data_IF_340539911291
#
_entry.id   IF_340539911291
#
_cell.length_a   1.000
_cell.length_b   1.000
_cell.length_c   1.000
_cell.angle_alpha   90.00
_cell.angle_beta   90.00
_cell.angle_gamma   90.00
#
_symmetry.space_group_name_H-M   'P 1'
#
loop_
_entity.id
_entity.type
_entity.pdbx_description
1 polymer ?
#
# COMPACT_ATOMS: atom_id res chain seq x y z
N UNK A 1 -18.79 -8.75 -14.19
CA UNK A 1 -19.98 -9.08 -13.38
C UNK A 1 -19.55 -9.64 -12.15
N UNK A 2 -18.81 -9.79 -11.47
CA UNK A 2 -18.41 -9.76 -10.19
C UNK A 2 -17.83 -8.89 -8.95
N UNK A 3 -17.58 -7.38 -9.85
CA UNK A 3 -17.64 -6.31 -9.00
C UNK A 3 -18.87 -5.45 -8.46
N UNK A 4 -20.18 -6.23 -8.85
CA UNK A 4 -21.02 -5.45 -8.33
C UNK A 4 -22.09 -6.82 -7.31
N UNK A 5 -21.76 -7.81 -7.43
CA UNK A 5 -21.79 -8.67 -6.14
C UNK A 5 -21.13 -8.68 -4.57
N UNK A 6 -20.05 -8.54 -4.88
CA UNK A 6 -19.07 -7.86 -3.51
C UNK A 6 -20.14 -7.13 -2.59
N UNK A 7 -20.92 -6.04 -3.06
CA UNK A 7 -21.90 -5.05 -2.40
C UNK A 7 -22.38 -5.65 -1.52
N UNK A 8 -23.29 -7.06 -1.47
CA UNK A 8 -23.94 -8.12 -0.71
C UNK A 8 -23.57 -8.95 0.67
N UNK A 9 -22.24 -9.02 0.19
CA UNK A 9 -21.66 -9.91 1.32
C UNK A 9 -21.50 -9.27 2.19
N UNK A 10 -21.41 -9.49 3.30
CA UNK A 10 -21.19 -9.56 4.99
C UNK A 10 -20.14 -9.33 5.22
N UNK A 11 -19.14 -8.32 5.76
CA UNK A 11 -17.98 -8.26 5.81
C UNK A 11 -17.24 -9.21 6.86
N UNK A 12 -18.08 -9.96 7.32
CA UNK A 12 -17.48 -11.29 8.02
C UNK A 12 -17.27 -12.52 7.40
N UNK A 13 -18.23 -12.75 6.22
CA UNK A 13 -18.24 -13.85 4.82
C UNK A 13 -16.79 -13.31 4.40
N UNK A 14 -16.50 -11.92 4.27
CA UNK A 14 -15.21 -11.62 2.86
C UNK A 14 -13.43 -12.51 3.94
N UNK A 15 -13.92 -12.13 5.42
CA UNK A 15 -12.89 -12.19 6.44
C UNK A 15 -12.76 -14.09 6.40
N UNK A 16 -13.79 -14.44 6.29
CA UNK A 16 -13.77 -15.87 6.17
C UNK A 16 -13.23 -16.82 4.66
N UNK A 17 -13.74 -15.92 3.41
CA UNK A 17 -13.14 -15.92 2.12
C UNK A 17 -11.81 -15.73 2.64
N UNK A 18 -10.72 -14.75 2.79
CA UNK A 18 -9.38 -14.14 2.46
C UNK A 18 -8.60 -16.08 3.45
N UNK A 19 -9.26 -16.51 4.43
CA UNK A 19 -8.67 -17.81 4.54
C UNK A 19 -9.00 -18.67 3.57
N UNK A 20 -9.76 -19.09 2.84
CA UNK A 20 -9.23 -20.08 1.78
C UNK A 20 -8.12 -19.79 0.77
N UNK A 21 -7.83 -21.09 0.15
CA UNK A 21 -6.51 -20.78 -0.19
C UNK A 21 -6.88 -20.67 -2.11
N UNK A 22 -8.16 -20.80 -2.42
CA UNK A 22 -8.80 -21.19 -3.67
C UNK A 22 -9.42 -19.30 -3.78
N UNK A 23 -9.56 -18.91 -2.80
CA UNK A 23 -10.26 -17.50 -3.15
C UNK A 23 -8.56 -16.42 -3.09
N UNK A 24 -7.46 -17.02 -2.29
CA UNK A 24 -6.24 -15.88 -2.22
C UNK A 24 -5.96 -16.26 -4.04
N UNK A 25 -5.80 -17.38 -4.16
CA UNK A 25 -4.96 -17.75 -5.61
C UNK A 25 -6.03 -17.25 -6.69
N UNK A 26 -7.67 -17.17 -6.64
CA UNK A 26 -8.12 -16.06 -7.81
C UNK A 26 -8.14 -15.00 -7.15
N UNK A 27 -7.98 -14.10 -6.27
CA UNK A 27 -7.70 -12.90 -5.94
C UNK A 27 -6.17 -12.27 -6.39
N UNK A 28 -5.11 -12.65 -6.33
CA UNK A 28 -3.85 -12.75 -6.50
C UNK A 28 -4.14 -13.17 -8.10
N UNK A 29 -4.74 -13.96 -8.89
CA UNK A 29 -4.60 -13.44 -9.96
C UNK A 29 -5.24 -12.84 -10.72
N UNK A 30 -6.52 -12.43 -10.17
CA UNK A 30 -7.14 -11.36 -10.48
C UNK A 30 -6.55 -9.76 -10.92
N UNK A 31 -5.65 -9.55 -9.47
CA UNK A 31 -5.03 -8.26 -9.25
C UNK A 31 -3.63 -8.23 -10.24
N UNK A 32 -2.81 -9.57 -9.95
CA UNK A 32 -2.32 -9.62 -10.90
C UNK A 32 -2.03 -8.68 -12.23
N UNK A 33 -2.90 -9.21 -12.78
CA UNK A 33 -3.57 -9.19 -14.51
C UNK A 33 -4.45 -7.69 -14.69
N UNK A 34 -4.47 -6.84 -13.74
CA UNK A 34 -5.36 -5.52 -13.54
C UNK A 34 -4.26 -4.59 -13.19
N UNK A 35 -4.51 -4.23 -11.22
CA UNK A 35 -4.53 -3.17 -10.45
C UNK A 35 -2.86 -3.47 -10.54
N UNK A 36 -2.38 -4.81 -10.34
CA UNK A 36 -0.59 -5.33 -9.93
C UNK A 36 0.16 -5.64 -10.90
N UNK A 37 -0.22 -5.13 -12.54
CA UNK A 37 1.03 -5.25 -12.70
C UNK A 37 1.86 -4.52 -12.96
N UNK A 38 3.29 -4.88 -13.28
CA UNK A 38 4.88 -3.95 -13.07
C UNK A 38 4.32 -3.02 -13.55
N UNK A 39 4.13 -2.73 -14.77
CA UNK A 39 3.84 -1.56 -15.17
C UNK A 39 2.91 -0.09 -14.33
N UNK A 40 1.76 -0.66 -14.24
CA UNK A 40 1.22 0.32 -12.92
C UNK A 40 1.70 0.15 -11.54
N UNK A 41 2.21 -0.60 -10.88
CA UNK A 41 3.01 -0.56 -9.65
C UNK A 41 4.08 0.61 -10.15
N UNK A 42 5.29 0.59 -11.29
CA UNK A 42 6.27 0.93 -11.51
C UNK A 42 5.47 1.99 -11.46
N UNK A 43 4.16 3.12 -12.23
CA UNK A 43 3.97 4.16 -12.33
C UNK A 43 4.03 4.31 -11.05
N UNK A 44 3.17 3.75 -10.26
CA UNK A 44 2.73 4.57 -8.68
C UNK A 44 3.84 4.81 -8.03
N UNK A 45 4.78 3.81 -8.18
CA UNK A 45 6.34 4.35 -7.67
C UNK A 45 6.66 5.30 -7.83
N UNK A 46 7.11 5.47 -9.78
CA UNK A 46 7.21 7.00 -10.09
C UNK A 46 6.95 7.89 -9.64
N UNK A 47 5.32 7.68 -9.85
CA UNK A 47 4.79 8.86 -8.87
C UNK A 47 5.13 9.48 -7.45
N UNK A 48 5.26 8.46 -6.80
CA UNK A 48 5.78 9.32 -5.56
C UNK A 48 7.13 9.48 -5.27
N UNK A 49 8.28 8.91 -5.98
CA UNK A 49 10.06 9.22 -5.86
C UNK A 49 9.89 10.42 -6.79
N UNK A 50 9.05 10.99 -7.86
CA UNK A 50 8.83 12.03 -8.49
C UNK A 50 8.80 13.52 -7.40
N UNK A 51 8.11 12.88 -6.65
CA UNK A 51 8.11 13.92 -4.91
C UNK A 51 9.11 14.12 -4.09
N UNK A 52 10.17 13.36 -3.62
CA UNK A 52 10.99 12.92 -3.01
C UNK A 52 12.35 13.08 -3.52
N UNK A 53 12.80 14.26 -3.52
CA UNK A 53 14.41 14.87 -3.78
C UNK A 53 15.57 14.04 -3.44
N UNK A 54 16.28 13.43 -4.47
CA UNK A 54 17.72 12.73 -4.20
C UNK A 54 17.15 11.44 -3.72
N UNK A 55 15.96 10.67 -3.67
CA UNK A 55 15.54 9.64 -3.43
C UNK A 55 16.15 8.19 -4.30
N UNK A 56 16.87 7.45 -4.08
CA UNK A 56 17.18 6.46 -4.42
C UNK A 56 17.34 5.36 -3.66
N UNK A 57 17.09 4.02 -4.29
CA UNK A 57 16.96 2.88 -3.72
C UNK A 57 17.87 2.02 -4.08
N UNK A 58 19.17 2.53 -4.61
CA UNK A 58 20.30 1.55 -5.31
C UNK A 58 21.02 1.23 -3.71
N UNK A 59 21.30 0.20 -3.67
CA UNK A 59 21.91 -0.35 -2.33
C UNK A 59 20.83 -0.63 -1.04
N UNK A 60 19.54 -0.24 -0.69
CA UNK A 60 18.54 0.06 -0.07
C UNK A 60 18.39 -1.38 0.59
N UNK A 61 18.05 -1.64 1.46
CA UNK A 61 17.24 -2.01 2.24
C UNK A 61 15.63 -1.49 2.55
N UNK A 62 15.09 -2.14 1.98
CA UNK A 62 13.49 -1.99 1.37
C UNK A 62 12.16 -2.21 2.51
N UNK A 63 11.38 -2.57 3.27
CA UNK A 63 10.64 -2.60 3.70
C UNK A 63 8.96 -2.49 2.86
N UNK A 64 8.04 -3.52 2.66
CA UNK A 64 7.05 -2.66 2.44
C UNK A 64 5.80 -3.73 3.39
N UNK A 65 5.14 -2.90 3.60
CA UNK A 65 3.98 -3.05 4.48
C UNK A 65 2.29 -3.38 3.99
N UNK A 66 1.84 -4.71 4.05
CA UNK A 66 0.51 -4.52 3.50
C UNK A 66 0.69 -5.05 1.82
N UNK A 67 1.71 -6.14 1.95
CA UNK A 67 1.92 -6.81 0.54
C UNK A 67 1.03 -7.18 -0.07
N UNK A 68 -0.25 -7.98 0.63
CA UNK A 68 -1.32 -8.30 -0.21
C UNK A 68 -1.74 -9.72 -0.72
N UNK A 69 -1.71 -10.08 -1.90
CA UNK A 69 -1.90 -10.94 -2.65
C UNK A 69 -0.77 -11.24 -3.57
N UNK A 70 -0.09 -10.02 -4.46
CA UNK A 70 0.38 -9.84 -5.32
C UNK A 70 2.22 -9.24 -4.78
N UNK A 71 3.05 -9.78 -4.76
CA UNK A 71 4.48 -9.13 -4.26
C UNK A 71 4.97 -7.91 -5.47
N UNK A 72 3.92 -7.13 -6.36
CA UNK A 72 4.77 -6.72 -7.74
C UNK A 72 5.11 -5.55 -7.01
N UNK A 73 5.18 -4.71 -6.30
CA UNK A 73 5.85 -3.87 -5.79
C UNK A 73 7.30 -4.00 -5.36
N UNK A 74 7.51 -5.59 -4.46
CA UNK A 74 8.46 -5.70 -4.35
C UNK A 74 9.33 -5.49 -5.13
N UNK A 75 9.04 -6.09 -6.61
CA UNK A 75 9.89 -6.40 -7.92
C UNK A 75 10.03 -4.86 -8.22
N UNK A 76 9.30 -3.65 -8.11
CA UNK A 76 9.59 -2.72 -8.81
C UNK A 76 10.85 -2.31 -7.99
N UNK A 77 10.98 -2.52 -6.49
CA UNK A 77 12.16 -2.01 -5.69
C UNK A 77 13.67 -2.72 -5.96
N UNK A 78 13.30 -4.48 -6.42
CA UNK A 78 14.61 -4.36 -6.85
C UNK A 78 14.58 -3.84 -8.37
N UNK A 79 14.06 -3.68 -9.16
CA UNK A 79 14.29 -2.97 -10.63
C UNK A 79 14.92 -1.92 -10.29
N UNK A 80 14.64 -0.97 -9.30
CA UNK A 80 15.49 0.14 -8.77
C UNK A 80 16.89 -0.06 -7.89
N UNK A 81 16.98 -0.98 -7.93
CA UNK A 81 18.42 -1.49 -7.38
C UNK A 81 18.41 -1.91 -5.73
N UNK A 82 17.59 -1.93 -5.33
CA UNK A 82 17.41 -2.50 -3.66
C UNK A 82 18.10 -4.07 -3.72
N UNK A 83 19.14 -3.61 -2.63
CA UNK A 83 20.16 -4.85 -2.12
C UNK A 83 19.13 -6.18 -1.91
N UNK A 84 18.11 -5.83 -0.82
CA UNK A 84 16.84 -6.46 0.07
C UNK A 84 15.44 -5.53 -0.28
N UNK A 85 14.78 -6.31 0.12
CA UNK A 85 12.90 -6.45 0.13
C UNK A 85 12.58 -7.33 1.28
N UNK A 86 12.35 -6.55 2.21
CA UNK A 86 11.22 -7.75 3.14
C UNK A 86 9.69 -6.73 3.06
N UNK A 87 8.67 -7.87 2.85
CA UNK A 87 7.47 -7.84 2.55
C UNK A 87 6.68 -8.31 4.02
N UNK A 88 6.34 -7.36 4.36
CA UNK A 88 4.98 -8.14 5.75
C UNK A 88 3.59 -7.22 5.46
N UNK A 89 2.87 -8.85 6.27
CA UNK A 89 1.66 -8.68 6.16
C UNK A 89 0.86 -9.12 7.16
N UNK A 90 -0.27 -8.62 7.77
CA UNK A 90 -0.76 -9.02 8.79
C UNK A 90 -2.10 -10.49 8.47
N UNK A 91 -1.58 -10.98 7.41
CA UNK A 91 -2.21 -12.03 6.69
C UNK A 91 -1.64 -12.80 5.91
N UNK A 92 -1.52 -13.93 6.07
CA UNK A 92 -0.42 -14.63 5.10
C UNK A 92 -1.32 -15.62 3.38
N UNK A 93 -1.50 -13.69 3.06
CA UNK A 93 -2.29 -14.13 1.57
C UNK A 93 -1.20 -14.01 0.13
N UNK A 94 -0.34 -14.02 0.16
CA UNK A 94 0.91 -13.71 -0.89
C UNK A 94 0.88 -15.00 -1.59
N UNK A 95 0.58 -14.40 -2.91
CA UNK A 95 0.58 -15.83 -4.00
C UNK A 95 1.91 -16.08 -4.98
N UNK A 96 3.31 -16.45 -5.12
CA UNK A 96 4.26 -15.98 -5.73
C UNK A 96 4.38 -16.20 -6.87
N UNK A 97 3.90 -17.55 -7.31
CA UNK A 97 3.03 -17.66 -9.21
C UNK A 97 2.51 -16.60 -9.75
N UNK A 98 1.59 -15.59 -9.39
CA UNK A 98 0.52 -15.05 -9.31
C UNK A 98 1.46 -13.43 -10.03
N UNK A 99 2.81 -13.78 -9.73
CA UNK A 99 3.84 -12.41 -10.46
C UNK A 99 3.99 -12.77 -11.64
N UNK A 100 4.25 -13.89 -12.10
CA UNK A 100 4.53 -14.34 -13.71
C UNK A 100 3.15 -13.84 -14.42
N UNK A 101 1.93 -13.56 -14.12
CA UNK A 101 1.11 -12.69 -14.76
C UNK A 101 1.34 -11.28 -14.23
N UNK A 102 1.50 -10.48 -13.74
CA UNK A 102 2.01 -9.35 -13.52
C UNK A 102 3.35 -8.89 -14.46
N UNK A 103 4.19 -9.69 -14.40
CA UNK A 103 5.14 -9.40 -15.47
C UNK A 103 4.88 -9.65 -16.72
N UNK A 104 4.17 -10.75 -16.91
CA UNK A 104 4.15 -10.81 -18.60
C UNK A 104 2.74 -10.32 -18.56
N UNK A 105 2.06 -9.68 -18.72
CA UNK A 105 0.80 -9.18 -18.93
C UNK A 105 1.49 -7.27 -18.82
N UNK A 106 2.36 -6.95 -18.69
CA UNK A 106 3.04 -5.60 -18.34
C UNK A 106 3.56 -5.02 -19.70
N UNK A 107 3.38 -3.98 -19.51
CA UNK A 107 4.08 -2.92 -20.57
C UNK A 107 5.72 -2.63 -20.33
N UNK A 108 7.06 -3.41 -20.83
CA UNK A 108 7.98 -3.89 -20.59
C UNK A 108 8.75 -2.09 -21.13
N UNK A 109 8.32 -1.70 -21.51
CA UNK A 109 8.67 -0.15 -22.41
C UNK A 109 8.57 0.97 -20.98
N UNK A 110 7.07 1.16 -21.24
CA UNK A 110 6.62 1.99 -19.66
C UNK A 110 7.29 1.78 -18.50
N UNK A 111 7.92 0.69 -18.15
CA UNK A 111 8.58 0.28 -16.85
C UNK A 111 9.69 0.77 -17.28
N UNK A 112 10.55 0.38 -18.13
CA UNK A 112 11.76 1.37 -18.11
C UNK A 112 12.02 2.55 -18.42
N UNK A 113 10.36 3.02 -19.11
CA UNK A 113 10.90 4.87 -19.34
C UNK A 113 9.99 5.35 -18.02
N UNK A 114 8.99 4.68 -16.98
CA UNK A 114 9.22 5.46 -15.45
C UNK A 114 10.09 5.35 -14.80
N UNK A 115 11.05 4.12 -14.84
CA UNK A 115 11.83 3.55 -13.61
C UNK A 115 13.05 4.76 -14.47
N UNK A 116 14.02 5.43 -15.21
CA UNK A 116 14.70 5.25 -15.90
C UNK A 116 15.22 6.83 -15.59
N UNK A 117 14.30 7.46 -14.68
CA UNK A 117 14.78 8.80 -14.24
C UNK A 117 15.58 8.06 -12.45
N UNK A 118 15.46 6.82 -12.05
CA UNK A 118 15.24 6.73 -10.36
C UNK A 118 16.91 5.63 -10.80
N UNK A 119 17.21 5.02 -11.48
CA UNK A 119 17.92 4.16 -11.71
C UNK A 119 18.20 4.17 -12.97
N UNK A 120 19.54 3.66 -13.82
CA UNK A 120 20.50 3.81 -14.53
C UNK A 120 19.65 2.37 -15.24
N UNK A 121 19.57 2.88 -16.49
CA UNK A 121 18.53 2.11 -17.46
C UNK A 121 19.00 0.89 -18.36
N UNK A 122 20.00 0.54 -18.03
CA UNK A 122 20.81 -0.66 -18.27
C UNK A 122 20.73 -1.61 -17.12
N UNK A 123 20.96 -1.44 -15.93
CA UNK A 123 20.24 -1.80 -14.54
C UNK A 123 18.66 -2.52 -14.60
N UNK A 124 17.32 -1.40 -14.71
CA UNK A 124 15.92 -1.68 -15.28
C UNK A 124 16.01 -2.58 -16.00
N UNK A 125 17.00 -2.73 -17.29
CA UNK A 125 16.60 -3.46 -18.41
C UNK A 125 17.28 -5.25 -18.58
N UNK A 126 18.49 -4.97 -17.33
CA UNK A 126 18.57 -6.52 -17.13
C UNK A 126 17.69 -6.98 -16.43
N UNK A 127 17.57 -6.61 -15.00
CA UNK A 127 17.07 -6.41 -14.19
C UNK A 127 15.33 -7.45 -14.71
N UNK A 128 15.02 -6.13 -15.32
CA UNK A 128 13.37 -6.72 -16.05
C UNK A 128 13.58 -8.14 -17.06
N UNK A 129 14.48 -8.05 -17.94
CA UNK A 129 14.87 -8.93 -18.37
C UNK A 129 15.24 -10.74 -17.73
N UNK A 130 15.66 -10.61 -16.80
CA UNK A 130 15.70 -11.45 -15.51
C UNK A 130 14.50 -11.87 -15.28
N UNK A 131 13.34 -10.62 -14.78
CA UNK A 131 11.82 -11.58 -14.59
C UNK A 131 11.21 -11.93 -15.80
N UNK A 132 11.42 -11.50 -16.54
CA UNK A 132 10.62 -12.02 -18.36
C UNK A 132 11.11 -13.36 -18.13
N UNK A 133 12.57 -13.77 -18.02
CA UNK A 133 12.82 -14.94 -18.36
C UNK A 133 12.62 -16.39 -16.94
N UNK A 134 11.88 -15.71 -16.39
CA UNK A 134 11.73 -16.58 -14.78
C UNK A 134 10.38 -17.32 -15.10
N UNK A 135 10.51 -18.42 -15.36
CA UNK A 135 9.11 -19.58 -15.76
C UNK A 135 8.16 -19.86 -14.53
N UNK A 136 8.90 -19.51 -13.32
CA UNK A 136 8.30 -19.66 -11.97
C UNK A 136 8.53 -18.95 -11.09
N UNK A 137 7.28 -18.13 -10.34
CA UNK A 137 7.99 -17.35 -9.17
C UNK A 137 7.00 -18.37 -7.96
N UNK A 138 8.58 -18.53 -6.97
CA UNK A 138 8.34 -19.16 -5.47
C UNK A 138 8.73 -18.66 -4.28
N UNK A 139 8.70 -18.50 -2.89
CA UNK A 139 9.11 -17.55 -2.17
C UNK A 139 10.88 -18.22 -2.01
N UNK A 140 11.35 -19.15 -2.72
CA UNK A 140 12.47 -19.38 -2.56
C UNK A 140 13.20 -18.63 -4.01
N UNK A 141 12.91 -18.30 -5.07
CA UNK A 141 12.89 -17.90 -6.47
C UNK A 141 13.05 -15.87 -6.33
N UNK A 142 12.09 -15.79 -5.58
CA UNK A 142 12.15 -14.11 -4.97
C UNK A 142 13.33 -14.28 -3.13
N UNK A 143 13.87 -15.55 -2.77
CA UNK A 143 14.79 -14.67 -2.11
C UNK A 143 15.98 -15.05 -2.97
N UNK A 144 15.86 -15.50 -4.16
CA UNK A 144 17.03 -15.40 -5.25
C UNK A 144 17.46 -13.82 -5.96
N UNK A 145 16.06 -13.34 -5.65
CA UNK A 145 16.56 -11.84 -5.81
C UNK A 145 16.57 -10.76 -4.73
N UNK A 146 16.87 -11.03 -3.47
CA UNK A 146 17.25 -10.85 -2.43
C UNK A 146 15.10 -10.35 -1.64
N UNK A 147 14.64 -10.63 -2.52
CA UNK A 147 13.39 -10.37 -1.54
C UNK A 147 12.29 -11.24 -0.84
N UNK A 148 12.03 -11.09 0.76
CA UNK A 148 11.63 -12.26 1.47
C UNK A 148 10.27 -11.35 1.53
N UNK A 149 9.36 -12.87 2.48
CA UNK A 149 8.16 -12.47 2.99
C UNK A 149 7.75 -13.00 4.11
N UNK A 150 7.36 -12.26 5.13
CA UNK A 150 6.85 -12.51 6.52
C UNK A 150 5.64 -12.24 6.63
N UNK A 151 4.67 -13.02 7.38
CA UNK A 151 3.38 -13.49 7.40
C UNK A 151 2.98 -14.40 8.40
N UNK A 152 2.13 -14.39 9.24
CA UNK A 152 1.74 -13.11 9.78
C UNK A 152 2.43 -12.47 10.60
N UNK A 153 2.35 -10.62 10.32
CA UNK A 153 3.16 -10.09 11.03
C UNK A 153 2.43 -8.74 11.53
N UNK A 154 2.20 -8.42 13.11
CA UNK A 154 1.47 -7.47 13.36
C UNK A 154 2.07 -6.64 14.04
N UNK A 155 2.35 -5.51 13.00
CA UNK A 155 3.59 -4.15 13.55
C UNK A 155 2.87 -3.42 14.44
N UNK A 156 1.48 -2.92 15.34
CA UNK A 156 1.01 -2.54 16.05
C UNK A 156 1.30 -2.99 17.61
N UNK A 157 1.03 -4.11 17.10
CA UNK A 157 1.94 -5.36 18.44
C UNK A 157 2.73 -4.77 18.59
N UNK A 158 4.47 -5.03 17.81
CA UNK A 158 5.06 -5.42 18.22
C UNK A 158 6.20 -4.51 16.76
N UNK A 159 7.60 -3.93 16.78
CA UNK A 159 8.51 -3.42 16.00
C UNK A 159 9.12 -4.56 15.42
N UNK A 160 9.47 -4.42 13.85
CA UNK A 160 10.34 -5.53 13.60
C UNK A 160 11.51 -5.38 13.53
N UNK A 161 11.98 -6.99 14.07
CA UNK A 161 13.42 -6.70 13.81
C UNK A 161 14.16 -5.96 12.81
N UNK A 162 15.36 -5.36 12.70
CA UNK A 162 16.22 -4.93 12.03
C UNK A 162 16.19 -3.33 11.24
N UNK A 163 17.10 -3.31 10.55
CA UNK A 163 16.80 -1.46 9.78
C UNK A 163 16.27 -1.47 8.81
N UNK A 164 15.85 -0.34 8.36
CA UNK A 164 15.22 -0.33 6.66
C UNK A 164 16.20 0.87 6.30
N UNK A 165 16.48 0.63 5.00
CA UNK A 165 16.70 2.57 4.36
C UNK A 165 15.63 3.12 3.73
N UNK A 166 14.52 1.93 3.54
CA UNK A 166 13.51 2.77 3.01
C UNK A 166 12.16 2.00 3.49
N UNK A 167 10.70 2.49 3.94
CA UNK A 167 9.67 1.97 4.06
C UNK A 167 8.83 2.54 3.00
N UNK A 168 7.45 1.55 2.71
CA UNK A 168 6.65 2.14 2.07
C UNK A 168 5.18 1.24 2.10
N UNK A 169 3.89 1.82 2.21
CA UNK A 169 3.08 1.13 1.76
C UNK A 169 2.09 1.76 0.83
N UNK A 170 1.07 0.82 0.06
CA UNK A 170 -0.20 1.30 -0.50
C UNK A 170 -1.35 1.09 -0.39
N UNK A 171 -1.81 1.68 -0.04
CA UNK A 171 -3.62 1.18 0.42
C UNK A 171 -3.23 0.43 1.33
N UNK A 172 -2.84 0.97 2.90
CA UNK A 172 -2.90 -0.22 3.71
C UNK A 172 -3.38 0.63 4.96
N UNK A 173 -2.66 1.87 5.27
CA UNK A 173 -3.18 3.09 6.38
C UNK A 173 -4.46 2.95 6.85
N UNK A 174 -5.01 3.29 5.86
CA UNK A 174 -6.62 3.02 5.99
C UNK A 174 -7.24 2.03 6.31
N UNK A 175 -6.48 0.79 6.17
CA UNK A 175 -7.35 -0.17 6.85
C UNK A 175 -6.75 -0.87 8.51
N UNK A 176 -5.91 0.09 9.35
CA UNK A 176 -5.88 -0.54 10.27
C UNK A 176 -6.56 0.70 11.01
N UNK A 177 -7.09 0.20 12.38
CA UNK A 177 -8.13 0.89 13.38
C UNK A 177 -7.35 1.82 14.08
N UNK A 178 -8.04 2.99 13.78
CA UNK A 178 -7.94 4.56 14.25
C UNK A 178 -6.91 4.00 15.48
N UNK A 179 -7.24 3.61 16.53
CA UNK A 179 -6.83 3.26 17.77
C UNK A 179 -5.56 3.21 17.95
N UNK A 180 -5.26 2.12 16.68
CA UNK A 180 -3.47 1.49 16.51
C UNK A 180 -2.78 2.34 15.54
N UNK A 181 -3.30 3.40 15.10
CA UNK A 181 -2.49 3.68 13.78
C UNK A 181 -1.09 4.66 14.55
N UNK A 182 -1.05 5.60 15.60
CA UNK A 182 0.35 6.17 16.54
C UNK A 182 0.91 5.18 16.74
N UNK A 183 0.71 3.43 17.67
CA UNK A 183 1.06 3.30 17.86
C UNK A 183 1.91 2.15 16.98
N UNK A 184 1.22 1.67 15.97
CA UNK A 184 1.54 0.78 14.65
C UNK A 184 2.74 2.01 13.54
N UNK A 185 2.75 3.25 13.64
CA UNK A 185 3.59 4.30 13.10
C UNK A 185 5.17 4.69 13.92
N UNK A 186 4.62 4.80 15.22
CA UNK A 186 6.00 4.35 16.41
C UNK A 186 6.70 3.05 16.13
N UNK A 187 6.03 2.23 15.92
CA UNK A 187 6.83 0.51 15.33
C UNK A 187 7.59 0.73 14.33
N UNK A 188 7.16 1.40 13.05
CA UNK A 188 7.58 1.62 12.14
C UNK A 188 8.75 2.62 12.50
N UNK A 189 8.85 3.30 12.81
CA UNK A 189 9.78 4.75 12.92
C UNK A 189 11.04 4.07 13.74
N UNK A 190 10.70 2.90 14.62
CA UNK A 190 11.78 2.36 14.78
C UNK A 190 12.78 1.43 14.32
N UNK A 191 12.42 0.94 13.26
CA UNK A 191 12.69 0.06 12.29
C UNK A 191 13.23 0.70 11.27
N UNK A 192 12.94 2.03 10.90
CA UNK A 192 13.58 3.38 10.01
C UNK A 192 15.15 3.08 10.69
N UNK A 193 16.16 3.27 9.51
CA UNK A 193 17.49 4.10 9.83
C UNK A 193 17.35 5.27 9.74
N UNK A 194 17.91 6.29 10.45
CA UNK A 194 19.02 7.56 10.65
C UNK A 194 18.83 8.05 9.20
N UNK A 195 18.59 9.03 8.95
CA UNK A 195 18.39 10.29 7.46
C UNK A 195 17.92 9.06 6.70
N UNK A 196 16.61 8.41 7.15
CA UNK A 196 15.93 7.45 6.07
C UNK A 196 14.51 7.88 5.86
N UNK A 197 13.38 7.65 5.02
CA UNK A 197 12.08 8.16 5.14
C UNK A 197 11.03 6.70 4.61
N UNK A 198 10.08 6.89 5.28
CA UNK A 198 9.03 6.07 5.23
C UNK A 198 7.61 7.07 4.13
N UNK A 199 7.23 6.08 3.31
CA UNK A 199 6.57 6.50 2.53
C UNK A 199 4.68 5.49 2.68
N UNK A 200 3.72 6.80 2.45
CA UNK A 200 2.47 6.03 2.22
C UNK A 200 1.70 6.55 1.19
N UNK A 201 0.99 5.99 0.63
CA UNK A 201 0.00 6.40 -0.25
C UNK A 201 -1.75 5.75 0.48
N UNK A 202 -2.53 6.50 0.76
CA UNK A 202 -3.37 5.87 1.82
C UNK A 202 -4.47 6.76 0.59
N UNK A 203 -5.45 5.53 0.48
CA UNK A 203 -6.83 5.85 -0.18
C UNK A 203 -7.95 5.95 0.67
N UNK A 204 -8.32 7.16 1.09
CA UNK A 204 -9.48 7.72 1.84
C UNK A 204 -11.09 7.67 1.70
N UNK A 205 -11.33 6.71 0.03
CA UNK A 205 -12.66 6.18 0.05
C UNK A 205 -13.12 5.47 0.62
N UNK A 206 -14.57 4.96 0.13
CA UNK A 206 -14.57 3.49 0.79
C UNK A 206 -14.40 2.50 -0.05
N UNK A 207 -13.76 1.22 0.37
CA UNK A 207 -13.43 0.42 -0.41
C UNK A 207 -14.28 -0.61 -1.06
N UNK A 208 -15.42 -0.19 -0.29
CA UNK A 208 -16.68 -1.11 -0.60
C UNK A 208 -17.46 -0.62 -2.14
N UNK A 209 -17.46 0.70 -1.99
CA UNK A 209 -18.43 1.58 -2.79
C UNK A 209 -17.55 3.03 -3.56
N UNK A 210 -16.11 2.52 -3.96
CA UNK A 210 -15.47 3.50 -4.33
C UNK A 210 -16.02 4.04 -5.59
N UNK A 211 -16.29 3.72 -6.31
CA UNK A 211 -16.72 3.57 -8.00
C UNK A 211 -18.60 5.06 -8.04
N UNK A 212 -18.88 4.35 -7.07
CA UNK A 212 -20.64 5.07 -6.98
C UNK A 212 -20.65 5.72 -5.97
N UNK A 213 -20.18 5.49 -4.66
CA UNK A 213 -20.43 6.62 -4.01
C UNK A 213 -19.49 6.55 -2.52
N UNK A 214 -18.43 6.68 -2.86
CA UNK A 214 -16.92 6.53 -2.07
C UNK A 214 -17.03 7.47 -0.83
N UNK A 215 -17.95 8.41 -0.31
CA UNK A 215 -18.10 8.93 0.98
C UNK A 215 -19.35 8.69 1.46
N UNK A 216 -20.45 7.72 1.20
CA UNK A 216 -21.40 7.45 1.44
C UNK A 216 -20.87 6.34 3.08
N UNK A 217 -19.70 6.28 3.35
CA UNK A 217 -19.78 5.31 4.79
C UNK A 217 -19.08 6.57 6.05
N UNK A 218 -19.28 7.53 5.77
CA UNK A 218 -18.69 9.21 6.28
C UNK A 218 -20.56 9.59 6.85
N UNK A 219 -21.17 8.56 6.49
CA UNK A 219 -22.45 8.97 7.53
C UNK A 219 -23.01 7.58 8.18
N UNK A 220 -21.80 6.84 8.36
CA UNK A 220 -22.72 5.73 9.06
C UNK A 220 -21.87 5.98 11.10
N UNK A 221 -22.81 5.51 11.68
CA UNK A 221 -22.77 6.00 13.52
C UNK A 221 -21.24 5.05 13.08
N UNK A 222 -20.65 5.85 14.47
CA UNK A 222 -19.36 4.82 14.75
C UNK A 222 -19.79 3.57 15.45
N UNK A 223 -20.75 3.60 16.30
CA UNK A 223 -20.87 2.24 16.79
C UNK A 223 -21.65 0.97 15.60
N UNK A 224 -21.87 1.44 15.02
CA UNK A 224 -22.10 0.23 13.31
C UNK A 224 -20.75 0.22 12.55
N UNK A 225 -19.24 0.69 13.07
CA UNK A 225 -18.37 1.19 12.40
C UNK A 225 -17.15 0.15 13.06
N UNK A 226 -17.15 -1.06 13.21
CA UNK A 226 -16.24 -1.63 14.26
C UNK A 226 -14.60 -2.06 13.47
N UNK A 227 -13.76 -1.89 14.15
CA UNK A 227 -12.45 -2.50 13.41
C UNK A 227 -12.84 -3.39 12.48
N UNK A 228 -13.54 -4.61 11.77
CA UNK A 228 -13.67 -5.10 10.76
C UNK A 228 -14.06 -4.24 9.77
N UNK A 229 -15.01 -3.47 10.22
CA UNK A 229 -15.65 -2.30 8.91
C UNK A 229 -14.01 -1.85 8.00
N UNK A 230 -13.47 -0.75 9.45
CA UNK A 230 -12.25 -0.20 9.41
C UNK A 230 -11.42 -1.22 8.22
N UNK A 231 -10.97 -2.49 8.96
CA UNK A 231 -10.14 -2.93 8.38
C UNK A 231 -10.62 -3.55 6.72
N UNK A 232 -11.67 -3.26 6.60
CA UNK A 232 -12.30 -3.97 5.16
C UNK A 232 -12.76 -2.73 4.11
N UNK A 233 -12.73 -1.63 4.70
CA UNK A 233 -13.92 -0.20 4.20
C UNK A 233 -12.71 0.86 3.58
N UNK A 234 -11.62 0.98 5.32
CA UNK A 234 -10.98 2.33 5.33
C UNK A 234 -11.32 2.96 6.82
N UNK A 235 -10.42 3.40 7.45
CA UNK A 235 -10.74 3.72 8.99
C UNK A 235 -11.86 5.52 8.88
N UNK A 236 -12.31 5.91 8.13
CA UNK A 236 -12.55 6.90 7.62
C UNK A 236 -11.74 8.45 8.01
N UNK A 237 -10.64 8.48 8.09
CA UNK A 237 -10.33 9.52 8.40
C UNK A 237 -9.99 10.45 7.39
N UNK A 238 -10.20 11.66 8.07
CA UNK A 238 -10.11 13.09 7.10
C UNK A 238 -8.73 13.26 6.78
N UNK A 239 -8.29 14.09 6.09
CA UNK A 239 -6.82 15.01 6.20
C UNK A 239 -6.50 15.10 7.00
N UNK A 240 -7.27 16.17 8.05
CA UNK A 240 -6.87 16.53 9.21
C UNK A 240 -6.63 15.85 10.33
N UNK A 241 -7.24 15.14 10.44
CA UNK A 241 -7.06 13.73 11.48
C UNK A 241 -6.23 13.04 10.97
N UNK A 242 -5.06 12.73 9.85
CA UNK A 242 -3.82 12.06 9.47
C UNK A 242 -3.05 12.68 9.50
N UNK A 243 -3.39 14.37 9.51
CA UNK A 243 -2.06 15.01 9.85
C UNK A 243 -2.24 15.19 11.52
N UNK A 244 -2.42 15.30 12.30
CA UNK A 244 -3.07 14.60 13.69
C UNK A 244 -2.41 13.70 14.13
N UNK A 245 -2.82 12.42 13.98
CA UNK A 245 -2.34 11.45 14.06
C UNK A 245 -0.37 11.24 13.63
N UNK A 246 -0.61 12.02 12.21
CA UNK A 246 1.46 12.08 12.09
C UNK A 246 2.22 12.71 13.02
N UNK A 247 0.99 13.89 13.23
CA UNK A 247 2.08 14.09 14.43
C UNK A 247 2.16 13.74 15.87
N UNK A 248 1.42 13.18 16.09
CA UNK A 248 1.91 12.28 17.56
C UNK A 248 2.96 11.09 17.59
N UNK A 249 3.58 10.95 16.05
CA UNK A 249 4.90 9.56 16.43
C UNK A 249 6.17 10.30 16.47
N UNK A 250 7.06 9.86 17.46
CA UNK A 250 7.56 10.89 18.07
C UNK A 250 8.96 10.80 17.23
N UNK A 251 10.10 11.45 16.82
CA UNK A 251 11.49 11.47 15.89
C UNK A 251 10.93 11.40 14.91
N UNK A 252 9.84 11.64 13.87
CA UNK A 252 9.80 11.38 12.48
C UNK A 252 8.92 12.42 12.29
N UNK A 253 8.98 13.31 11.53
CA UNK A 253 9.08 14.62 10.60
C UNK A 253 8.29 14.25 9.16
N UNK A 254 6.87 14.37 9.28
CA UNK A 254 5.63 13.91 8.53
C UNK A 254 5.66 15.06 7.55
N UNK A 255 5.94 14.71 5.72
CA UNK A 255 5.33 15.74 5.03
C UNK A 255 4.29 15.54 4.12
N UNK A 256 3.55 16.39 3.77
CA UNK A 256 2.43 15.81 2.41
C UNK A 256 2.66 16.16 1.19
N UNK A 257 3.25 14.43 0.51
CA UNK A 257 3.43 14.94 -0.57
C UNK A 257 2.89 14.99 -2.00
N UNK A 258 1.08 14.65 -1.39
CA UNK A 258 0.21 14.95 -2.46
C UNK A 258 -1.31 15.07 -1.81
N UNK A 259 -2.19 15.39 -2.60
CA UNK A 259 -3.68 15.61 -1.61
C UNK A 259 -4.48 15.34 -3.13
N UNK A 260 -4.98 14.18 -3.45
CA UNK A 260 -6.24 14.46 -4.61
C UNK A 260 -7.62 14.21 -3.63
N UNK A 261 -8.77 15.47 -4.56
CA UNK A 261 -9.70 14.91 -4.33
C UNK A 261 -11.08 14.65 -5.64
N UNK A 262 -12.25 14.48 -4.82
CA UNK A 262 -13.20 14.10 -5.82
C UNK A 262 -14.19 14.70 -5.56
N UNK A 263 -13.63 15.68 -6.67
CA UNK A 263 -15.63 16.97 -6.41
C UNK A 263 -16.19 16.90 -7.64
N UNK A 264 -15.84 15.42 -8.32
CA UNK A 264 -16.83 14.71 -9.02
C UNK A 264 -18.13 13.90 -8.12
N UNK A 265 -17.86 13.84 -6.72
CA UNK A 265 -18.68 13.32 -6.34
C UNK A 265 -19.60 13.54 -5.01
N UNK A 266 -20.80 13.39 -4.71
CA UNK A 266 -21.28 13.68 -3.69
C UNK A 266 -20.62 13.14 -2.35
N UNK A 267 -20.81 13.93 -1.07
CA UNK A 267 -20.63 14.10 0.08
C UNK A 267 -21.94 14.16 0.68
N UNK A 268 -22.44 12.74 1.90
CA UNK A 268 -23.69 13.46 2.41
C UNK A 268 -23.69 14.24 2.85
N UNK A 269 -25.02 14.74 3.10
CA UNK A 269 -25.60 15.97 3.73
C UNK A 269 -25.59 16.09 5.28
N UNK A 270 -25.55 14.79 5.83
CA UNK A 270 -24.96 14.47 7.31
C UNK A 270 -23.68 13.71 7.42
N UNK A 271 -22.83 14.30 8.10
CA UNK A 271 -21.59 13.05 8.59
C UNK A 271 -21.92 12.69 10.05
N UNK A 272 -20.88 11.85 10.02
CA UNK A 272 -20.89 10.97 11.72
C UNK A 272 -20.30 11.96 12.13
N UNK A 273 -20.80 12.40 13.90
CA UNK A 273 -20.20 13.11 14.84
C UNK A 273 -18.61 13.39 15.20
N UNK A 274 -18.45 11.94 14.93
CA UNK A 274 -17.06 11.47 15.55
C UNK A 274 -15.88 11.74 14.43
N UNK A 275 -16.77 12.22 13.47
CA UNK A 275 -15.45 12.46 12.44
C UNK A 275 -15.22 14.19 12.12
N UNK A 276 -14.08 14.33 12.38
CA UNK A 276 -13.57 15.44 12.76
C UNK A 276 -13.06 16.14 11.12
N UNK A 277 -13.52 16.44 10.51
CA UNK A 277 -13.58 17.07 8.73
C UNK A 277 -13.90 18.13 8.92
N UNK A 278 -13.13 19.51 8.98
CA UNK A 278 -13.52 20.46 9.18
C UNK A 278 -13.74 21.61 7.74
N UNK A 279 -13.54 21.04 6.58
CA UNK A 279 -14.40 21.83 5.52
C UNK A 279 -15.17 20.31 4.49
N UNK A 280 -15.64 21.02 3.56
CA UNK A 280 -16.13 20.26 2.39
C UNK A 280 -14.51 19.82 1.71
N UNK A 281 -13.65 20.21 1.35
CA UNK A 281 -12.53 19.69 0.82
C UNK A 281 -11.72 18.62 1.63
N UNK A 282 -11.65 18.52 2.80
CA UNK A 282 -11.35 17.54 3.76
C UNK A 282 -12.53 16.35 3.83
N UNK A 283 -13.61 16.46 3.63
CA UNK A 283 -14.16 15.16 3.09
C UNK A 283 -13.99 14.84 1.79
N UNK A 284 -14.61 15.23 1.03
CA UNK A 284 -13.71 15.21 -0.53
C UNK A 284 -12.31 14.43 -0.67
N UNK A 285 -10.92 14.42 0.20
CA UNK A 285 -9.87 13.52 0.10
C UNK A 285 -10.29 12.20 -0.46
N UNK A 286 -9.66 11.85 -1.71
CA UNK A 286 -9.49 10.45 -1.85
C UNK A 286 -8.00 9.89 -1.47
N UNK A 287 -7.08 10.44 -2.35
CA UNK A 287 -5.79 9.84 -1.95
C UNK A 287 -4.60 10.73 -0.70
N UNK A 288 -3.99 10.54 -0.05
CA UNK A 288 -3.34 10.98 0.65
C UNK A 288 -1.62 10.38 0.34
N UNK A 289 -0.72 10.93 -0.28
CA UNK A 289 0.91 10.68 -0.22
C UNK A 289 1.40 11.54 0.85
N UNK A 290 2.24 10.49 1.71
CA UNK A 290 3.04 11.47 2.73
C UNK A 290 4.30 10.94 3.24
N UNK A 291 5.70 11.43 3.36
CA UNK A 291 6.48 10.91 3.43
C UNK A 291 6.99 11.44 5.39
N UNK A 292 7.44 10.12 5.94
CA UNK A 292 7.75 10.54 7.19
C UNK A 292 9.34 10.43 7.18
N UNK A 293 10.41 11.20 7.47
CA UNK A 293 11.58 11.39 7.25
C UNK A 293 12.37 11.41 9.34
N UNK A 294 13.07 10.12 9.22
CA UNK A 294 14.18 10.06 10.32
C UNK A 294 15.48 11.17 10.33
N UNK A 295 15.64 12.21 11.44
CA UNK A 295 16.19 12.91 11.86
C UNK A 295 17.31 11.85 12.40
#
# INVERSE_FOLDING_TARGET
MIGSLGWFIPDGIKVLAMKSAWYNRYAATKLARRARRLDLCAAQFAHLMHRIPDLSLANARCLEIGSGWVLTHTLVCYLLGARSVTAVDIMPLAQPNSLRDAVRDSDASLVREVLSPYSPYEQVRERLSRLQSMDRFSFPSLGDLGISYLAPVNIAKEPLAGMFDFIYSFDVLEHIPRQDLVVFLTNLSRSLAPGSCMVHAIHTEDHRNSKRDPFAFLSEPQESYPDTAQMLRGNRLRRNEWKSVFGEVPGIQFTMLYEWYRHDREVPDRIDPSLSATDDNDLRIAYLGVMGSKQ
#
